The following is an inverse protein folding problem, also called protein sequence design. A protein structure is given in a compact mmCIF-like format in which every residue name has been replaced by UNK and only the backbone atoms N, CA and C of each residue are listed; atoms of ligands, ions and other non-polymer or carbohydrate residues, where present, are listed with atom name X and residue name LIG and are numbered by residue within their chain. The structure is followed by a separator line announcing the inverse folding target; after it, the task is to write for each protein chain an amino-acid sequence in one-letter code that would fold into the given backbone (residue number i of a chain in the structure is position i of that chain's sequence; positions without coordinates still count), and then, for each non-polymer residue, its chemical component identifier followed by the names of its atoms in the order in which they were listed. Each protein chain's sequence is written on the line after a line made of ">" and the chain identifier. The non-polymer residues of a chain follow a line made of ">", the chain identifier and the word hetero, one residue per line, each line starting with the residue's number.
data_IF_473323515312
#
_entry.id   IF_473323515312
#
_cell.length_a   1.000
_cell.length_b   1.000
_cell.length_c   1.000
_cell.angle_alpha   90.00
_cell.angle_beta   90.00
_cell.angle_gamma   90.00
#
_symmetry.space_group_name_H-M   'P 1'
#
loop_
_entity.id
_entity.type
_entity.pdbx_description
1 polymer ?
#
# COMPACT_ATOMS: atom_id res chain seq x y z
N UNK A 1 -2.36 21.55 -3.92
CA UNK A 1 -1.66 20.41 -4.71
C UNK A 1 -3.24 19.21 -4.49
N UNK A 2 -3.91 18.47 -5.45
CA UNK A 2 -4.95 17.83 -5.36
C UNK A 2 -4.61 16.37 -4.90
N UNK A 3 -4.88 16.37 -3.97
CA UNK A 3 -4.58 14.87 -3.19
C UNK A 3 -5.02 14.16 -4.04
N UNK A 4 -4.45 12.92 -4.16
CA UNK A 4 -4.95 11.58 -4.95
C UNK A 4 -6.09 10.71 -3.74
N UNK A 5 -6.60 11.71 -2.74
CA UNK A 5 -7.11 10.38 -1.88
C UNK A 5 -8.67 10.10 -2.10
N UNK A 6 -8.68 9.00 -1.92
CA UNK A 6 -10.24 8.41 -2.12
C UNK A 6 -10.54 8.28 -0.55
N UNK A 7 -11.99 8.11 -0.75
CA UNK A 7 -13.18 8.69 0.51
C UNK A 7 -13.37 7.30 1.17
N UNK A 8 -12.11 6.71 1.40
CA UNK A 8 -12.18 5.23 2.33
C UNK A 8 -11.65 5.35 3.97
N UNK A 9 -12.35 5.47 5.09
CA UNK A 9 -11.86 5.84 6.09
C UNK A 9 -10.84 4.90 6.65
N UNK A 10 -10.33 5.10 7.70
CA UNK A 10 -9.16 4.34 8.11
C UNK A 10 -9.73 2.96 8.88
N UNK A 11 -11.22 3.27 9.21
CA UNK A 11 -11.86 1.68 10.00
C UNK A 11 -12.41 0.56 8.76
N UNK A 12 -12.82 1.33 7.69
CA UNK A 12 -12.95 0.74 6.34
C UNK A 12 -11.94 -0.06 5.87
N UNK A 13 -10.94 0.71 5.61
CA UNK A 13 -9.86 0.42 5.43
C UNK A 13 -9.23 -1.24 5.88
N UNK A 14 -9.19 -0.75 7.54
CA UNK A 14 -8.97 -2.10 8.35
C UNK A 14 -9.66 -2.97 7.90
N UNK A 15 -11.02 -3.00 8.04
CA UNK A 15 -12.22 -4.02 8.12
C UNK A 15 -11.76 -4.66 6.86
N UNK A 16 -11.74 -3.84 5.80
CA UNK A 16 -11.50 -5.11 4.14
C UNK A 16 -9.71 -5.48 4.57
N UNK A 17 -8.87 -4.80 5.04
CA UNK A 17 -7.48 -5.91 4.96
C UNK A 17 -7.49 -6.56 5.85
N UNK A 18 -8.44 -6.90 7.15
CA UNK A 18 -9.24 -7.73 8.19
C UNK A 18 -9.18 -8.81 7.62
N UNK A 19 -10.47 -8.68 6.80
CA UNK A 19 -11.45 -9.82 5.77
C UNK A 19 -10.48 -10.50 5.04
N UNK A 20 -9.61 -10.17 4.52
CA UNK A 20 -8.57 -10.92 3.45
C UNK A 20 -7.76 -11.49 4.44
N UNK A 21 -7.39 -13.08 4.02
CA UNK A 21 -5.85 -13.86 4.48
C UNK A 21 -5.31 -13.16 4.62
N UNK A 22 -3.99 -13.73 5.44
CA UNK A 22 -2.83 -13.20 6.03
C UNK A 22 -2.41 -13.64 5.14
N UNK A 23 -0.91 -12.92 4.47
CA UNK A 23 -0.35 -13.20 3.63
C UNK A 23 0.63 -14.69 3.99
N UNK A 24 -0.62 -16.19 3.52
CA UNK A 24 0.57 -17.02 3.71
C UNK A 24 1.07 -17.54 2.05
N UNK A 25 0.51 -17.21 1.20
CA UNK A 25 1.10 -17.80 -0.84
C UNK A 25 2.03 -16.58 -1.13
N UNK A 26 2.12 -15.04 -0.41
CA UNK A 26 3.10 -14.54 -0.74
C UNK A 26 4.13 -13.52 -0.01
N UNK A 27 4.73 -14.37 0.56
CA UNK A 27 6.22 -13.42 1.43
C UNK A 27 6.56 -12.59 1.02
N UNK A 28 6.05 -11.20 0.92
CA UNK A 28 6.87 -10.65 -0.26
C UNK A 28 7.17 -9.27 1.35
N UNK A 29 8.30 -10.15 1.96
CA UNK A 29 9.33 -9.22 2.73
C UNK A 29 10.25 -8.59 2.09
N UNK A 30 10.05 -7.21 2.38
CA UNK A 30 11.62 -6.20 1.43
C UNK A 30 12.52 -7.11 2.38
N UNK A 31 13.58 -7.49 0.99
CA UNK A 31 14.89 -7.64 1.96
C UNK A 31 15.60 -6.75 2.34
N UNK A 32 15.86 -7.63 3.84
CA UNK A 32 16.46 -6.47 5.17
C UNK A 32 17.98 -6.13 3.97
N UNK A 33 17.66 -4.90 3.65
CA UNK A 33 19.34 -4.30 3.64
C UNK A 33 20.27 -4.18 5.01
N UNK A 34 21.68 -5.07 5.03
CA UNK A 34 22.04 -4.94 5.90
C UNK A 34 22.80 -3.45 6.12
N UNK A 35 22.27 -2.69 7.05
CA UNK A 35 23.24 -1.58 7.39
C UNK A 35 24.36 -1.27 7.14
N UNK A 36 25.29 -1.12 6.10
CA UNK A 36 26.38 -0.94 5.83
C UNK A 36 26.86 0.30 6.42
N UNK A 37 28.02 0.33 7.30
CA UNK A 37 28.56 1.43 8.36
C UNK A 37 28.88 2.86 8.15
N UNK A 38 29.20 2.71 6.70
CA UNK A 38 29.12 3.84 5.96
C UNK A 38 28.49 4.38 5.21
N UNK A 39 26.77 3.95 5.27
CA UNK A 39 25.78 5.00 4.77
C UNK A 39 25.73 6.10 5.45
N UNK A 40 25.46 7.16 4.60
CA UNK A 40 25.13 8.82 5.06
C UNK A 40 23.48 8.22 5.74
N UNK A 41 23.15 9.48 6.62
CA UNK A 41 22.22 9.45 7.12
C UNK A 41 20.51 9.94 5.91
N UNK A 42 20.90 10.72 4.96
CA UNK A 42 19.83 11.11 3.61
C UNK A 42 19.92 9.25 3.28
N UNK A 43 21.10 8.53 3.00
CA UNK A 43 21.14 7.68 2.18
C UNK A 43 20.08 6.36 3.04
N UNK A 44 20.04 6.37 4.42
CA UNK A 44 19.38 5.70 5.43
C UNK A 44 17.50 5.80 5.49
N UNK A 45 17.63 7.01 5.32
CA UNK A 45 16.18 7.92 5.31
C UNK A 45 15.55 7.54 3.93
N UNK A 46 16.22 7.66 2.73
CA UNK A 46 15.81 7.20 1.82
C UNK A 46 15.63 5.90 1.34
N UNK A 47 16.55 4.86 1.76
CA UNK A 47 16.00 3.85 1.69
C UNK A 47 14.89 3.34 2.75
N UNK A 48 15.19 3.74 3.69
CA UNK A 48 13.57 3.70 4.62
C UNK A 48 12.31 4.01 4.20
N UNK A 49 12.23 4.75 3.29
CA UNK A 49 10.82 5.53 2.80
C UNK A 49 10.57 4.54 1.51
N UNK A 50 11.30 4.05 1.04
CA UNK A 50 11.45 2.88 -0.50
C UNK A 50 10.70 1.75 0.27
N UNK A 51 11.43 1.29 1.46
CA UNK A 51 10.69 0.31 2.22
C UNK A 51 9.57 0.03 2.41
N UNK A 52 9.27 1.06 3.15
CA UNK A 52 7.84 1.61 3.56
C UNK A 52 6.68 1.85 2.55
N UNK A 53 7.15 2.10 1.46
CA UNK A 53 6.82 1.89 0.07
C UNK A 53 6.46 0.46 -0.33
N UNK A 54 7.30 -0.21 -0.54
CA UNK A 54 7.18 -1.56 -0.87
C UNK A 54 6.51 -2.54 0.55
N UNK A 55 6.53 -2.00 1.73
CA UNK A 55 5.57 -2.84 2.16
C UNK A 55 4.39 -2.76 2.10
N UNK A 56 3.80 -1.06 2.01
CA UNK A 56 2.44 -0.48 1.51
C UNK A 56 1.78 -1.58 0.55
N UNK A 57 2.61 -1.47 -0.60
CA UNK A 57 2.64 -2.26 -2.02
C UNK A 57 2.30 -4.01 -1.79
N UNK A 58 3.03 -4.06 -0.77
CA UNK A 58 2.71 -6.20 -0.75
C UNK A 58 1.66 -5.90 -0.04
N UNK A 59 1.15 -4.96 1.11
CA UNK A 59 -0.26 -5.25 1.50
C UNK A 59 -1.22 -5.66 0.53
N UNK A 60 -1.50 -5.01 -0.58
CA UNK A 60 -2.47 -4.59 -1.80
C UNK A 60 -2.38 -5.76 -2.64
N UNK A 61 -1.51 -6.58 -2.51
CA UNK A 61 -1.75 -8.07 -2.83
C UNK A 61 -3.31 -8.86 -1.99
N UNK A 62 -3.39 -8.41 -0.55
CA UNK A 62 -4.12 -9.42 -0.06
C UNK A 62 -5.36 -9.08 -0.72
N UNK A 63 -5.52 -8.35 -1.05
CA UNK A 63 -7.45 -7.86 -1.50
C UNK A 63 -7.69 -9.04 -2.77
N UNK A 64 -6.49 -9.18 -4.04
CA UNK A 64 -6.64 -9.95 -4.92
C UNK A 64 -6.48 -11.22 -4.71
N UNK A 65 -5.65 -11.93 -3.45
CA UNK A 65 -5.47 -13.50 -3.14
C UNK A 65 -6.82 -13.50 -2.39
N UNK A 66 -7.32 -12.53 -1.89
CA UNK A 66 -8.74 -13.30 -0.90
C UNK A 66 -9.68 -13.03 -2.19
N UNK A 67 -9.61 -12.42 -3.02
CA UNK A 67 -11.01 -12.09 -4.07
C UNK A 67 -11.01 -13.43 -5.13
N UNK A 68 -9.32 -13.70 -5.47
CA UNK A 68 -8.84 -15.50 -6.16
C UNK A 68 -9.63 -16.56 -5.27
N UNK A 69 -9.63 -16.46 -4.42
CA UNK A 69 -9.90 -17.94 -3.06
C UNK A 69 -10.94 -17.82 -3.26
N UNK A 70 -12.07 -16.86 -2.87
CA UNK A 70 -13.61 -16.75 -3.00
C UNK A 70 -14.55 -16.41 -4.36
N UNK A 71 -13.39 -16.80 -5.54
CA UNK A 71 -14.22 -16.54 -6.62
C UNK A 71 -13.94 -18.17 -6.74
N UNK A 72 -13.20 -18.89 -6.20
CA UNK A 72 -13.28 -20.64 -6.56
C UNK A 72 -13.39 -21.26 -5.61
N UNK A 73 -13.95 -20.82 -4.15
CA UNK A 73 -14.16 -21.37 -2.84
C UNK A 73 -15.49 -20.76 -2.46
N UNK A 74 -15.81 -19.32 -2.82
CA UNK A 74 -16.64 -18.76 -1.96
C UNK A 74 -18.25 -19.30 -2.69
N UNK A 75 -19.15 -20.02 -2.44
CA UNK A 75 -20.27 -20.78 -3.61
C UNK A 75 -21.18 -19.16 -3.67
N UNK A 76 -21.12 -17.80 -4.55
CA UNK A 76 -21.29 -16.82 -4.62
C UNK A 76 -21.94 -16.41 -6.04
N UNK A 77 -23.56 -16.32 -5.13
CA UNK A 77 -24.25 -16.17 -7.15
C UNK A 77 -23.83 -14.45 -7.33
N UNK A 78 -24.80 -14.87 -8.88
CA UNK A 78 -23.63 -14.11 -10.10
C UNK A 78 -24.03 -12.32 -9.57
N UNK A 79 -24.86 -12.03 -8.65
CA UNK A 79 -25.22 -10.74 -8.09
C UNK A 79 -24.00 -10.05 -6.75
N UNK A 80 -23.75 -11.53 -5.94
CA UNK A 80 -22.45 -11.59 -4.87
C UNK A 80 -21.38 -10.99 -5.68
N UNK A 81 -21.04 -12.04 -7.19
CA UNK A 81 -19.76 -11.85 -7.69
C UNK A 81 -19.53 -10.60 -8.00
N UNK A 82 -20.50 -9.91 -9.12
CA UNK A 82 -21.17 -8.56 -9.35
C UNK A 82 -20.31 -7.90 -8.32
N UNK A 83 -20.98 -7.90 -7.34
CA UNK A 83 -20.67 -6.50 -6.37
C UNK A 83 -19.25 -6.59 -5.56
N UNK A 84 -19.00 -7.93 -5.59
CA UNK A 84 -17.51 -8.17 -4.45
C UNK A 84 -16.66 -7.49 -6.01
N UNK A 85 -16.87 -7.76 -7.51
CA UNK A 85 -15.81 -7.67 -7.81
C UNK A 85 -15.42 -5.87 -8.15
N UNK A 86 -16.87 -5.30 -7.99
CA UNK A 86 -17.22 -3.70 -8.48
C UNK A 86 -16.23 -3.28 -6.91
N UNK A 87 -16.59 -3.76 -5.42
CA UNK A 87 -15.87 -3.68 -4.56
C UNK A 87 -14.33 -3.51 -4.52
N UNK A 88 -14.23 -5.12 -5.00
CA UNK A 88 -12.45 -4.95 -4.83
C UNK A 88 -12.07 -4.09 -5.82
N UNK A 89 -12.37 -3.81 -7.20
CA UNK A 89 -11.98 -2.59 -7.97
C UNK A 89 -11.80 -1.28 -7.58
N UNK A 90 -13.46 -0.99 -6.31
CA UNK A 90 -13.16 0.63 -5.61
C UNK A 90 -12.09 0.76 -4.69
N UNK A 91 -12.01 -0.57 -4.26
CA UNK A 91 -11.20 -0.22 -2.98
C UNK A 91 -9.95 -0.46 -3.08
N UNK A 92 -9.51 -1.11 -3.93
CA UNK A 92 -7.70 -1.59 -4.80
C UNK A 92 -7.64 -0.10 -5.11
N UNK A 93 -8.08 0.33 -6.22
CA UNK A 93 -7.58 1.78 -6.52
C UNK A 93 -7.96 2.91 -5.59
N UNK A 94 -8.86 2.78 -4.10
CA UNK A 94 -8.61 3.77 -3.25
C UNK A 94 -7.37 3.43 -2.33
N UNK A 95 -7.09 2.53 -2.52
CA UNK A 95 -5.84 1.77 -1.38
C UNK A 95 -4.98 2.31 -2.35
N UNK A 96 -4.25 2.10 -3.64
CA UNK A 96 -3.29 2.64 -4.51
C UNK A 96 -3.15 4.30 -4.44
N UNK A 97 -4.19 4.66 -4.50
CA UNK A 97 -4.48 6.31 -4.57
C UNK A 97 -3.44 7.05 -3.05
N UNK A 98 -3.93 6.13 -1.84
CA UNK A 98 -3.61 6.11 -0.76
C UNK A 98 -1.63 6.08 -0.96
N UNK A 99 -1.24 4.78 -1.32
CA UNK A 99 0.16 4.71 -1.47
C UNK A 99 0.72 6.16 -2.31
N UNK A 100 0.02 6.94 -3.48
CA UNK A 100 0.40 7.65 -4.35
C UNK A 100 0.88 8.85 -3.78
N UNK A 101 -0.45 8.94 -2.24
CA UNK A 101 -0.71 10.26 -1.65
C UNK A 101 0.65 10.17 -0.96
N UNK A 102 1.09 8.73 -0.31
CA UNK A 102 2.11 9.07 0.85
C UNK A 102 3.35 9.09 0.09
N UNK A 103 3.74 8.68 -1.31
CA UNK A 103 4.92 9.15 -2.13
C UNK A 103 4.96 10.83 -2.39
N UNK A 104 3.61 11.28 -2.47
CA UNK A 104 3.38 12.60 -2.96
C UNK A 104 4.27 13.38 -1.74
N UNK A 105 3.41 12.59 -0.38
CA UNK A 105 3.70 13.77 0.75
C UNK A 105 5.44 13.40 1.44
N UNK A 106 5.76 11.96 0.93
CA UNK A 106 7.55 12.09 1.15
C UNK A 106 8.55 13.00 0.47
N UNK A 107 7.78 13.48 -0.88
CA UNK A 107 8.50 13.71 -2.35
C UNK A 107 8.40 15.23 -1.74
N UNK A 108 7.25 16.07 -1.20
CA UNK A 108 7.08 17.51 -0.80
C UNK A 108 7.87 17.46 0.49
N UNK A 109 8.21 16.63 1.34
CA UNK A 109 9.08 16.87 2.83
C UNK A 109 10.14 17.35 2.32
N UNK A 110 10.87 16.30 0.94
CA UNK A 110 12.57 15.87 0.67
C UNK A 110 12.51 17.42 -0.30
N UNK A 111 11.60 18.11 -0.73
CA UNK A 111 11.88 18.96 -1.82
C UNK A 111 12.20 20.58 -0.58
N UNK A 112 11.04 20.45 0.43
CA UNK A 112 11.26 21.23 1.08
C UNK A 112 12.45 21.20 2.21
N UNK A 113 12.99 20.15 2.80
CA UNK A 113 14.29 20.12 3.27
C UNK A 113 15.53 20.71 2.37
N UNK A 114 15.44 20.14 0.88
CA UNK A 114 16.26 20.61 0.66
C UNK A 114 16.34 21.78 0.10
N UNK A 115 15.22 22.68 0.43
CA UNK A 115 15.12 24.35 0.53
C UNK A 115 15.75 24.78 1.84
N UNK A 116 15.54 24.06 2.73
CA UNK A 116 16.14 24.69 3.78
C UNK A 116 18.11 24.82 4.36
N UNK A 117 18.23 23.32 3.24
CA UNK A 117 19.36 22.92 3.34
C UNK A 117 20.79 24.29 2.20
N UNK A 118 19.57 25.39 1.85
CA UNK A 118 20.57 26.19 0.65
C UNK A 118 20.42 27.52 1.08
N UNK A 119 20.02 27.73 2.13
CA UNK A 119 19.88 29.00 2.96
C UNK A 119 20.55 29.20 4.19
#
# INVERSE_FOLDING_TARGET
>A
MPTFRSKLDDTERRKFLFDCPKNALRHYEPPTVNRLPSMSETARKTDQQLRDIQYRLSGLTRPFDWYAYQSTHGNWDAEQFRVRSQSLVRNTVALLAGVASYITDLRVAGLLAGVDEQR
#
